data_IF_286116392927
#
_entry.id   IF_286116392927
#
_cell.length_a   1.000
_cell.length_b   1.000
_cell.length_c   1.000
_cell.angle_alpha   90.00
_cell.angle_beta   90.00
_cell.angle_gamma   90.00
#
_symmetry.space_group_name_H-M   'P 1'
#
loop_
_entity.id
_entity.type
_entity.pdbx_description
1 polymer ?
#
# COMPACT_ATOMS: atom_id res chain seq x y z
N UNK A 1 -1.74 -16.25 13.79
CA UNK A 1 -0.55 -15.02 13.51
C UNK A 1 -1.04 -13.67 13.30
N UNK A 2 -0.29 -12.71 13.25
CA UNK A 2 -0.62 -11.62 13.22
C UNK A 2 -0.59 -11.41 11.94
N UNK A 3 -1.89 -10.57 11.26
CA UNK A 3 -2.02 -10.54 9.97
C UNK A 3 -0.90 -9.52 9.27
N UNK A 4 0.44 -9.53 9.59
CA UNK A 4 1.67 -8.14 9.00
C UNK A 4 2.30 -8.34 8.37
N UNK A 5 2.05 -7.20 7.60
CA UNK A 5 2.95 -7.99 6.23
C UNK A 5 4.04 -6.09 6.45
N UNK A 6 4.94 -6.63 5.09
CA UNK A 6 5.78 -5.46 4.55
C UNK A 6 5.38 -5.23 3.01
N UNK A 7 5.23 -4.11 2.66
CA UNK A 7 4.75 -4.16 1.24
C UNK A 7 5.69 -3.01 0.41
N UNK A 8 6.41 -3.76 -0.77
CA UNK A 8 7.65 -3.67 -1.21
C UNK A 8 7.20 -3.27 -2.36
N UNK A 9 8.18 -1.94 -3.09
CA UNK A 9 8.04 -1.82 -4.52
C UNK A 9 9.38 -2.61 -5.12
N UNK A 10 9.23 -2.94 -6.84
CA UNK A 10 9.78 -3.72 -7.43
C UNK A 10 11.35 -3.85 -7.09
N UNK A 11 11.90 -2.13 -7.00
CA UNK A 11 13.26 -1.17 -6.64
C UNK A 11 13.42 -1.52 -5.63
N UNK A 12 12.99 -2.59 -4.24
CA UNK A 12 13.40 -2.75 -3.25
C UNK A 12 13.00 -1.30 -2.12
N UNK A 13 12.36 -0.63 -2.40
CA UNK A 13 11.70 0.12 -1.28
C UNK A 13 10.48 -0.16 -0.54
N UNK A 14 9.87 0.29 0.63
CA UNK A 14 9.00 -0.27 0.96
C UNK A 14 8.10 0.94 1.00
N UNK A 15 6.52 0.71 1.68
CA UNK A 15 5.91 1.78 1.54
C UNK A 15 5.83 1.69 2.94
N UNK A 16 5.68 3.19 3.14
CA UNK A 16 5.94 3.91 4.19
C UNK A 16 4.86 4.89 4.67
N UNK A 17 4.27 4.79 5.62
CA UNK A 17 3.32 6.44 5.96
C UNK A 17 4.27 7.39 6.90
N UNK A 18 5.09 8.06 6.72
CA UNK A 18 5.53 8.90 7.25
C UNK A 18 5.12 10.09 8.68
N UNK A 19 3.14 9.91 8.24
CA UNK A 19 2.65 11.04 9.18
C UNK A 19 1.34 10.81 9.34
N UNK A 20 0.45 10.84 9.97
CA UNK A 20 -0.93 10.05 10.25
C UNK A 20 -1.97 10.57 8.86
N UNK A 21 -1.88 11.82 8.30
CA UNK A 21 -2.33 12.24 7.49
C UNK A 21 -2.13 12.38 6.35
N UNK A 22 -0.27 12.06 5.98
CA UNK A 22 0.45 12.18 5.47
C UNK A 22 -0.17 11.41 4.00
N UNK A 23 0.80 11.32 2.53
CA UNK A 23 0.93 10.77 1.52
C UNK A 23 1.37 9.45 2.23
N UNK A 24 1.31 8.29 1.86
CA UNK A 24 2.26 6.74 1.36
C UNK A 24 3.17 7.21 0.74
N UNK A 25 4.95 6.78 1.29
CA UNK A 25 5.91 7.17 0.46
C UNK A 25 6.26 5.63 0.20
N UNK A 26 7.29 5.30 -0.57
CA UNK A 26 8.22 4.83 -1.03
C UNK A 26 9.34 4.67 -0.53
N UNK A 27 10.26 4.15 0.47
CA UNK A 27 11.48 4.23 1.62
C UNK A 27 12.17 3.66 1.78
N UNK A 28 13.60 4.09 1.72
CA UNK A 28 14.02 2.32 2.25
C UNK A 28 13.91 1.74 3.72
N UNK A 29 14.63 0.09 3.62
CA UNK A 29 13.91 -0.47 4.54
C UNK A 29 14.04 0.24 5.94
N UNK A 30 13.55 0.15 6.76
CA UNK A 30 13.48 0.79 8.32
C UNK A 30 13.30 -0.54 9.21
N UNK A 31 13.98 -1.93 9.33
CA UNK A 31 13.63 -2.82 10.18
C UNK A 31 12.59 -2.48 11.55
N UNK A 32 12.76 -1.66 12.17
CA UNK A 32 12.60 -1.34 13.30
C UNK A 32 11.02 -0.63 13.23
N UNK A 33 10.98 0.03 12.27
CA UNK A 33 9.58 0.98 11.87
C UNK A 33 8.73 0.43 11.70
N UNK A 34 7.06 0.63 12.75
CA UNK A 34 6.14 -0.23 12.93
C UNK A 34 5.11 0.91 11.76
N UNK A 35 5.84 2.39 11.00
CA UNK A 35 5.50 2.50 9.98
C UNK A 35 5.57 1.75 8.74
N UNK A 36 6.50 1.68 8.45
CA UNK A 36 6.22 0.42 7.51
C UNK A 36 5.56 -0.90 7.68
N UNK A 37 5.03 -1.54 8.48
CA UNK A 37 4.21 -2.65 8.59
C UNK A 37 3.10 -2.44 8.51
N UNK A 38 2.19 -3.40 7.93
CA UNK A 38 0.76 -3.12 7.44
C UNK A 38 -0.24 -4.46 8.29
N UNK A 39 -0.71 -4.22 8.62
CA UNK A 39 -1.93 -5.02 8.85
C UNK A 39 -3.05 -5.07 7.94
N UNK A 40 -3.22 -6.81 7.10
CA UNK A 40 -3.94 -6.95 6.01
C UNK A 40 -5.11 -8.02 6.68
N UNK A 41 -5.79 -8.09 7.39
CA UNK A 41 -7.02 -9.14 8.28
C UNK A 41 -7.66 -10.42 7.07
N UNK A 42 -7.30 -10.06 5.84
CA UNK A 42 -7.89 -10.35 4.79
C UNK A 42 -7.10 -10.45 3.85
N UNK A 43 -5.99 -10.72 3.53
CA UNK A 43 -4.99 -10.82 2.08
C UNK A 43 -5.50 -12.10 1.30
N UNK A 44 -5.70 -13.09 1.84
CA UNK A 44 -6.17 -13.93 1.61
C UNK A 44 -7.79 -14.14 0.66
N UNK A 45 -8.58 -13.01 0.93
CA UNK A 45 -9.87 -13.04 0.77
C UNK A 45 -10.26 -12.30 -0.05
N UNK A 46 -9.93 -11.15 -0.86
CA UNK A 46 -9.97 -10.10 -1.31
C UNK A 46 -11.02 -9.04 -0.51
N UNK A 47 -11.41 -7.81 -0.58
CA UNK A 47 -12.16 -6.73 0.33
C UNK A 47 -11.62 -6.81 1.72
N UNK A 48 -10.02 -6.50 1.66
CA UNK A 48 -9.83 -6.23 2.93
C UNK A 48 -9.35 -5.04 3.09
N UNK A 49 -9.24 -4.45 4.87
CA UNK A 49 -8.54 -3.18 5.00
C UNK A 49 -6.99 -3.11 5.12
N UNK A 50 -6.49 -2.22 5.23
CA UNK A 50 -5.22 -2.18 5.12
C UNK A 50 -4.92 -0.85 5.93
N UNK A 51 -4.31 -1.32 6.97
CA UNK A 51 -3.62 -0.53 8.48
C UNK A 51 -2.27 -0.44 8.48
N UNK A 52 -2.11 0.86 9.25
CA UNK A 52 -0.27 1.16 8.98
C UNK A 52 -0.45 0.64 10.74
N UNK A 53 0.56 0.41 11.20
CA UNK A 53 1.41 0.04 12.16
C UNK A 53 1.79 1.20 13.30
N UNK A 54 2.15 2.10 12.70
CA UNK A 54 3.09 3.29 12.78
C UNK A 54 2.17 4.02 13.90
N UNK A 55 0.73 4.28 13.47
CA UNK A 55 -0.23 5.16 14.42
C UNK A 55 -1.39 3.78 14.88
N UNK A 56 -2.40 4.82 15.70
CA UNK A 56 -3.74 3.96 16.17
C UNK A 56 -4.52 4.24 15.01
N UNK A 57 -4.89 5.17 14.44
CA UNK A 57 -6.22 5.16 13.00
C UNK A 57 -5.54 5.55 11.73
N UNK A 58 -4.19 4.44 11.24
CA UNK A 58 -3.51 4.96 10.11
C UNK A 58 -3.86 3.86 9.23
N UNK A 59 -4.99 3.69 8.74
CA UNK A 59 -5.13 3.15 7.27
C UNK A 59 -4.83 3.57 5.62
N UNK A 60 -4.08 3.32 5.21
CA UNK A 60 -4.12 3.96 3.96
C UNK A 60 -5.01 4.00 2.75
N UNK A 61 -5.57 5.36 2.75
CA UNK A 61 -7.34 5.32 1.94
C UNK A 61 -6.65 6.37 0.79
N UNK A 62 -7.48 6.13 0.19
CA UNK A 62 -8.03 6.50 -1.12
C UNK A 62 -8.37 8.05 -0.93
N UNK A 63 -7.47 8.96 -1.24
CA UNK A 63 -8.42 10.21 -1.59
C UNK A 63 -8.68 9.83 -3.58
N UNK A 64 -9.85 9.97 -3.64
CA UNK A 64 -10.04 9.78 -5.08
C UNK A 64 -10.01 10.99 -5.37
N UNK A 65 -10.00 12.22 -4.62
CA UNK A 65 -10.33 13.41 -5.40
C UNK A 65 -8.87 14.04 -5.86
N UNK A 66 -8.08 12.88 -4.70
CA UNK A 66 -6.50 13.83 -5.23
C UNK A 66 -5.50 12.79 -5.88
N UNK A 67 -6.30 11.77 -6.35
CA UNK A 67 -5.60 10.51 -6.89
C UNK A 67 -4.58 9.71 -6.44
N UNK A 68 -4.10 10.15 -5.10
CA UNK A 68 -3.37 9.45 -3.70
C UNK A 68 -3.17 8.22 -2.66
N UNK A 69 -2.77 8.18 -1.88
CA UNK A 69 -3.03 6.71 -1.07
C UNK A 69 -2.26 7.86 0.02
N UNK A 70 -3.30 8.13 1.14
CA UNK A 70 -3.04 9.13 2.07
C UNK A 70 -3.55 8.55 3.83
N UNK A 71 -3.10 8.70 4.72
CA UNK A 71 -3.86 8.37 6.04
C UNK A 71 -4.85 9.08 6.39
N UNK A 72 -5.40 8.68 7.26
CA UNK A 72 -6.33 9.15 8.15
C UNK A 72 -8.03 9.74 7.67
N UNK A 73 -8.05 8.90 6.69
CA UNK A 73 -9.48 9.05 5.92
C UNK A 73 -10.31 7.54 6.37
N UNK A 74 -11.79 7.45 5.91
CA UNK A 74 -12.14 5.93 6.40
C UNK A 74 -11.98 5.01 5.58
N UNK A 75 -11.41 3.56 6.38
CA UNK A 75 -11.06 2.48 5.15
C UNK A 75 -11.58 1.80 4.15
N UNK A 76 -11.11 2.24 3.02
CA UNK A 76 -11.53 1.60 1.76
C UNK A 76 -10.89 -0.14 1.89
N UNK A 77 -11.70 -0.72 1.54
CA UNK A 77 -11.48 -2.32 1.04
C UNK A 77 -10.57 -2.71 -0.47
N UNK A 78 -9.36 -3.17 -0.16
CA UNK A 78 -8.86 -3.46 -1.09
C UNK A 78 -8.60 -5.00 -1.90
N UNK A 79 -8.57 -5.29 -3.04
CA UNK A 79 -7.90 -6.58 -3.33
C UNK A 79 -6.59 -6.59 -3.49
N UNK A 80 -6.36 -8.08 -3.56
CA UNK A 80 -5.44 -8.30 -3.44
C UNK A 80 -5.03 -9.10 -4.71
N UNK A 81 -4.57 -9.14 -5.92
CA UNK A 81 -4.36 -9.64 -6.78
C UNK A 81 -2.78 -10.43 -7.27
N UNK A 82 -2.92 -11.48 -7.71
CA UNK A 82 -1.22 -11.89 -8.18
C UNK A 82 -1.32 -12.18 -9.13
N UNK A 83 -1.15 -11.58 -10.10
CA UNK A 83 -0.58 -11.57 -11.50
C UNK A 83 1.15 -11.24 -11.80
N UNK A 84 1.33 -12.70 -13.08
CA UNK A 84 2.92 -12.66 -13.01
C UNK A 84 4.13 -12.42 -12.40
N UNK A 85 3.56 -13.49 -10.73
CA UNK A 85 4.42 -12.96 -9.70
C UNK A 85 4.65 -11.50 -8.62
N UNK A 86 3.74 -11.26 -9.15
CA UNK A 86 3.51 -9.68 -8.78
C UNK A 86 2.37 -9.72 -7.64
N UNK A 87 2.22 -9.19 -7.19
CA UNK A 87 1.21 -8.18 -6.10
C UNK A 87 0.87 -6.97 -6.51
N UNK A 88 -0.48 -6.45 -6.56
CA UNK A 88 -1.39 -5.41 -6.81
C UNK A 88 -2.37 -5.41 -5.55
N UNK A 89 -2.12 -4.05 -5.37
CA UNK A 89 -3.33 -3.53 -4.52
C UNK A 89 -4.61 -3.05 -5.10
N UNK A 90 -4.91 -3.21 -5.51
CA UNK A 90 -6.65 -2.92 -6.60
C UNK A 90 -7.71 -2.42 -5.59
N UNK A 91 -8.45 -1.19 -5.70
CA UNK A 91 -9.77 -0.65 -4.95
C UNK A 91 -10.61 -1.52 -5.09
N UNK A 92 -11.27 -1.91 -4.54
CA UNK A 92 -12.91 -2.26 -4.39
C UNK A 92 -14.00 -1.52 -4.98
N UNK A 93 -14.17 -1.93 -5.94
CA UNK A 93 -15.42 -1.10 -6.95
C UNK A 93 -14.56 -0.21 -7.91
N UNK A 94 -13.58 0.01 -8.35
CA UNK A 94 -13.13 0.87 -8.88
C UNK A 94 -11.45 0.23 -9.11
N UNK A 95 -11.68 0.51 -10.64
CA UNK A 95 -10.24 0.05 -11.46
C UNK A 95 -8.61 0.76 -11.12
N UNK A 96 -8.58 0.87 -10.00
CA UNK A 96 -7.35 1.62 -9.26
C UNK A 96 -6.23 1.30 -8.82
N UNK A 97 -4.95 1.19 -8.63
CA UNK A 97 -4.15 0.09 -8.34
C UNK A 97 -3.11 1.40 -7.50
N UNK A 98 -2.57 1.12 -6.61
CA UNK A 98 -1.40 1.70 -5.91
C UNK A 98 -0.10 1.32 -7.05
N UNK A 99 0.02 2.74 -7.12
CA UNK A 99 1.64 2.97 -7.96
C UNK A 99 2.39 4.12 -7.15
N UNK A 100 3.80 3.31 -7.03
CA UNK A 100 4.45 4.03 -6.47
C UNK A 100 5.58 5.01 -7.20
N UNK A 101 5.08 6.56 -6.59
CA UNK A 101 6.29 7.30 -7.14
C UNK A 101 7.64 7.27 -7.60
N UNK A 102 8.22 7.66 -8.67
CA UNK A 102 9.67 7.42 -8.94
C UNK A 102 10.42 7.97 -7.50
N UNK A 103 11.66 7.21 -7.79
CA UNK A 103 13.03 8.13 -6.55
C UNK A 103 12.67 7.79 -5.39
N UNK A 104 13.48 7.85 -4.26
CA UNK A 104 13.69 8.17 -2.91
C UNK A 104 12.51 9.13 -2.21
N UNK A 105 11.54 8.40 -1.61
CA UNK A 105 10.06 9.14 -1.35
C UNK A 105 9.09 9.51 -1.68
N UNK A 106 9.52 8.65 -3.64
CA UNK A 106 8.12 9.07 -4.05
C UNK A 106 7.04 8.76 -3.92
N UNK A 107 6.01 9.13 -3.58
CA UNK A 107 4.74 9.40 -3.03
C UNK A 107 3.42 8.25 -3.84
N UNK A 108 2.61 7.59 -3.46
CA UNK A 108 1.89 6.59 -3.62
C UNK A 108 0.76 6.85 -4.26
N UNK A 109 0.52 6.91 -5.97
CA UNK A 109 -0.57 7.21 -6.40
C UNK A 109 -1.64 6.09 -6.51
N UNK A 110 -2.85 6.76 -6.72
CA UNK A 110 -3.93 5.93 -7.34
C UNK A 110 -3.94 5.92 -8.90
N UNK A 111 -4.06 5.02 -9.54
CA UNK A 111 -3.68 4.83 -11.05
C UNK A 111 -4.38 3.83 -11.71
N UNK A 112 -5.13 3.93 -12.95
CA UNK A 112 -5.79 2.78 -13.44
C UNK A 112 -5.09 1.45 -13.38
N UNK A 113 -5.53 0.78 -13.46
CA UNK A 113 -4.77 -0.36 -13.31
C UNK A 113 -3.85 -0.99 -14.68
N UNK A 114 -2.77 -1.27 -14.28
CA UNK A 114 -1.81 -2.05 -15.45
C UNK A 114 -1.13 -2.86 -15.16
N UNK A 115 -1.30 -4.18 -15.29
CA UNK A 115 -0.44 -5.08 -14.83
C UNK A 115 1.07 -5.35 -15.11
N UNK A 116 1.33 -4.98 -16.37
CA UNK A 116 2.76 -4.44 -16.77
C UNK A 116 3.36 -3.05 -16.10
N UNK A 117 3.05 -2.23 -15.82
CA UNK A 117 3.49 -1.05 -14.71
C UNK A 117 4.83 -1.62 -13.64
N UNK A 118 5.98 -1.51 -14.06
CA UNK A 118 6.33 -2.10 -12.99
C UNK A 118 6.68 -0.69 -11.18
N UNK A 119 5.64 0.21 -11.73
CA UNK A 119 5.62 0.81 -10.11
C UNK A 119 4.09 0.27 -9.56
N UNK A 120 3.44 -0.52 -10.40
CA UNK A 120 2.10 -1.09 -9.63
C UNK A 120 2.30 -2.19 -9.10
N UNK A 121 3.43 -3.08 -9.51
CA UNK A 121 3.74 -4.80 -9.05
C UNK A 121 4.61 -4.52 -7.53
N UNK A 122 3.87 -5.00 -6.42
CA UNK A 122 4.51 -4.75 -5.32
C UNK A 122 4.93 -6.58 -4.75
N UNK A 123 5.81 -6.54 -3.75
CA UNK A 123 5.94 -7.99 -3.07
C UNK A 123 5.49 -7.30 -1.63
N UNK A 124 4.54 -8.39 -1.26
CA UNK A 124 3.87 -8.27 -0.15
C UNK A 124 4.64 -9.38 1.09
N UNK A 125 4.80 -9.57 2.07
CA UNK A 125 6.03 -10.50 2.68
C UNK A 125 5.40 -10.08 4.25
N UNK A 126 5.20 -11.43 4.78
CA UNK A 126 5.40 -11.31 6.48
C UNK A 126 6.23 -10.39 6.76
N UNK A 127 5.78 -9.21 7.82
CA UNK A 127 6.45 -8.07 8.67
C UNK A 127 7.01 -9.04 9.84
#
# INVERSE_FOLDING_TARGET
MADNYRIATVDGRFLTLLAQNGPVTAQPLNPGALNQIWNIPGFAGNNSPIQNLGYQAPGPFANPIAGAVVGDIPPTAWNFIVAGGNNFIQQVGANLTWTAGPGPGGAVALLPANFADPNQQLAIAAA
#
